data_IF_074495097147
#
_entry.id   IF_074495097147
#
_cell.length_a   1.000
_cell.length_b   1.000
_cell.length_c   1.000
_cell.angle_alpha   90.00
_cell.angle_beta   90.00
_cell.angle_gamma   90.00
#
_symmetry.space_group_name_H-M   'P 1'
#
loop_
_entity.id
_entity.type
_entity.pdbx_description
1 polymer ?
#
# COMPACT_ATOMS: atom_id res chain seq x y z
N UNK A 1 -22.31 16.98 11.10
CA UNK A 1 -21.78 15.48 10.87
C UNK A 1 -20.92 15.60 9.98
N UNK A 2 -19.74 15.86 9.76
CA UNK A 2 -18.73 16.02 9.06
C UNK A 2 -17.97 15.20 8.95
N UNK A 3 -17.72 14.13 8.06
CA UNK A 3 -16.94 12.93 7.71
C UNK A 3 -16.94 12.75 6.65
N UNK A 4 -16.82 13.07 4.96
CA UNK A 4 -16.95 12.25 3.88
C UNK A 4 -16.22 13.15 3.13
N UNK A 5 -14.79 14.22 3.04
CA UNK A 5 -14.89 14.68 2.40
C UNK A 5 -12.92 14.79 1.58
N UNK A 6 -12.18 14.03 2.66
CA UNK A 6 -10.73 13.41 2.57
C UNK A 6 -10.21 12.63 2.08
N UNK A 7 -11.05 11.30 1.48
CA UNK A 7 -10.24 10.24 1.02
C UNK A 7 -10.36 10.24 -0.72
N UNK A 8 -10.90 11.48 -1.33
CA UNK A 8 -11.06 11.39 -3.32
C UNK A 8 -9.77 12.43 -2.90
N UNK A 9 -9.21 13.16 -2.27
CA UNK A 9 -8.00 14.15 -2.60
C UNK A 9 -6.89 13.11 -2.89
N UNK A 10 -6.43 11.75 -2.63
CA UNK A 10 -5.27 11.17 -2.26
C UNK A 10 -5.37 10.92 -4.19
N UNK A 11 -6.11 10.84 -5.19
CA UNK A 11 -5.95 10.19 -6.82
C UNK A 11 -5.73 11.19 -7.46
N UNK A 12 -5.69 12.90 -7.12
CA UNK A 12 -5.46 13.68 -7.52
C UNK A 12 -3.80 13.97 -8.65
N UNK A 13 -3.33 13.86 -6.97
CA UNK A 13 -1.96 13.80 -7.45
C UNK A 13 -0.87 12.95 -7.75
N UNK A 14 -2.00 11.60 -8.07
CA UNK A 14 -1.25 10.53 -9.08
C UNK A 14 -1.19 10.44 -10.43
N UNK A 15 -2.33 11.43 -10.41
CA UNK A 15 -2.90 11.50 -11.86
C UNK A 15 -3.40 13.02 -13.01
N UNK A 16 -2.55 13.94 -12.41
CA UNK A 16 -2.75 15.16 -13.30
C UNK A 16 -1.79 16.38 -12.86
N UNK A 17 -0.39 16.13 -13.65
CA UNK A 17 0.38 17.16 -14.08
C UNK A 17 0.64 16.57 -15.51
N UNK A 18 0.25 17.35 -16.02
CA UNK A 18 0.25 17.44 -17.83
C UNK A 18 1.68 16.99 -18.34
N UNK A 19 1.34 16.65 -19.59
CA UNK A 19 2.90 16.86 -20.59
C UNK A 19 2.99 18.35 -20.48
N UNK A 20 3.62 18.59 -19.78
CA UNK A 20 3.72 20.10 -20.44
C UNK A 20 5.92 19.98 -21.14
N UNK A 21 6.25 20.23 -22.50
CA UNK A 21 7.17 19.73 -22.97
C UNK A 21 8.08 21.03 -22.34
N UNK A 22 8.76 20.98 -21.53
CA UNK A 22 9.93 21.50 -21.04
C UNK A 22 10.64 20.63 -19.93
N UNK A 23 11.84 20.33 -19.73
CA UNK A 23 11.89 19.45 -18.71
C UNK A 23 11.87 20.20 -17.43
N UNK A 24 11.19 19.80 -16.59
CA UNK A 24 10.88 20.67 -15.04
C UNK A 24 12.23 21.25 -14.41
N UNK A 25 11.60 22.51 -14.16
CA UNK A 25 12.72 23.02 -13.33
C UNK A 25 13.12 22.55 -11.77
N UNK A 26 14.34 22.34 -11.88
CA UNK A 26 14.73 21.80 -10.54
C UNK A 26 13.97 21.78 -9.24
N UNK A 27 13.52 23.11 -8.82
CA UNK A 27 12.61 23.28 -8.00
C UNK A 27 11.49 22.79 -7.80
N UNK A 28 10.80 22.50 -9.29
CA UNK A 28 9.20 21.72 -9.48
C UNK A 28 9.54 20.05 -8.92
N UNK A 29 10.98 19.73 -9.86
CA UNK A 29 10.89 18.10 -9.78
C UNK A 29 11.54 17.77 -8.00
N UNK A 30 12.22 18.44 -7.55
CA UNK A 30 12.72 18.22 -5.81
C UNK A 30 11.22 18.25 -5.02
N UNK A 31 10.34 19.48 -5.38
CA UNK A 31 9.23 18.96 -4.65
C UNK A 31 7.74 18.36 -5.03
N UNK A 32 7.87 17.61 -6.02
CA UNK A 32 7.30 16.38 -6.90
C UNK A 32 8.03 15.13 -6.08
N UNK A 33 9.11 14.79 -5.95
CA UNK A 33 10.11 13.96 -5.21
C UNK A 33 9.28 13.71 -3.90
N UNK A 34 10.05 15.04 -2.93
CA UNK A 34 9.34 14.98 -1.81
C UNK A 34 8.09 14.67 -1.33
N UNK A 35 7.18 14.44 -1.94
CA UNK A 35 5.60 14.30 -2.13
C UNK A 35 5.64 13.10 -2.02
N UNK A 36 6.27 12.57 -3.26
CA UNK A 36 5.72 11.15 -3.97
C UNK A 36 6.42 10.49 -2.40
N UNK A 37 7.66 10.96 -2.06
CA UNK A 37 8.40 9.96 -0.50
C UNK A 37 7.44 10.09 0.82
N UNK A 38 6.59 10.87 1.00
CA UNK A 38 5.53 11.51 2.22
C UNK A 38 4.22 10.29 1.50
N UNK A 39 3.87 10.35 -0.25
CA UNK A 39 2.83 9.47 -0.32
C UNK A 39 2.80 8.07 -0.22
N UNK A 40 4.02 7.90 -0.46
CA UNK A 40 4.95 5.73 -0.54
C UNK A 40 4.50 5.92 0.74
N UNK A 41 5.50 6.71 1.72
CA UNK A 41 5.70 6.49 3.78
C UNK A 41 4.33 6.25 4.21
N UNK A 42 3.34 7.07 3.73
CA UNK A 42 1.71 6.74 4.05
C UNK A 42 1.21 5.66 3.31
N UNK A 43 0.89 5.34 2.22
CA UNK A 43 1.04 3.99 1.68
C UNK A 43 1.46 2.39 2.12
N UNK A 44 2.78 2.89 2.60
CA UNK A 44 3.63 2.02 3.48
C UNK A 44 2.85 1.65 5.23
N UNK A 45 3.10 2.65 5.36
CA UNK A 45 2.23 2.35 6.60
C UNK A 45 0.73 1.97 6.80
N UNK A 46 -0.44 2.33 5.44
CA UNK A 46 -1.50 1.40 5.16
C UNK A 46 -1.15 -0.07 5.05
N UNK A 47 -0.48 -0.49 4.62
CA UNK A 47 0.11 -1.91 4.24
C UNK A 47 0.52 -2.63 5.68
N UNK A 48 1.09 -1.73 6.21
CA UNK A 48 1.71 -2.20 8.04
C UNK A 48 0.14 -2.34 8.69
N UNK A 49 -0.60 -1.69 8.76
CA UNK A 49 -1.44 -1.48 9.87
C UNK A 49 -2.16 -2.68 9.21
N UNK A 50 -2.61 -2.56 8.30
CA UNK A 50 -3.27 -3.81 7.29
C UNK A 50 -2.75 -5.42 7.73
N UNK A 51 -1.48 -5.70 7.50
CA UNK A 51 -0.55 -6.55 8.00
C UNK A 51 -1.10 -6.94 9.49
N UNK A 52 -0.93 -5.99 10.56
CA UNK A 52 -1.20 -5.91 12.05
C UNK A 52 -2.48 -6.58 11.97
N UNK A 53 -3.83 -6.34 11.60
CA UNK A 53 -5.30 -6.71 11.43
C UNK A 53 -4.89 -7.68 11.00
N UNK A 54 -4.21 -8.34 9.92
CA UNK A 54 -4.18 -9.54 9.49
C UNK A 54 -3.80 -10.36 10.84
N UNK A 55 -2.93 -10.20 10.85
CA UNK A 55 -2.29 -11.08 12.35
C UNK A 55 -3.70 -11.59 13.47
N UNK A 56 -4.15 -10.28 14.14
CA UNK A 56 -5.07 -10.11 14.73
C UNK A 56 -6.32 -11.06 14.47
N UNK A 57 -6.43 -11.25 13.24
CA UNK A 57 -7.51 -12.00 12.45
C UNK A 57 -7.39 -13.49 12.50
N UNK A 58 -5.95 -13.64 12.53
CA UNK A 58 -5.56 -14.75 12.39
C UNK A 58 -5.64 -15.78 13.34
N UNK A 59 -4.67 -14.75 14.78
CA UNK A 59 -5.03 -15.15 16.13
C UNK A 59 -6.51 -15.68 16.53
N UNK A 60 -7.58 -14.89 16.33
CA UNK A 60 -8.69 -15.18 16.39
C UNK A 60 -9.37 -16.49 15.64
N UNK A 61 -9.37 -16.71 14.28
CA UNK A 61 -9.23 -17.59 13.59
C UNK A 61 -8.87 -18.95 13.97
N UNK A 62 -7.38 -18.82 14.86
CA UNK A 62 -6.48 -20.18 15.54
C UNK A 62 -7.41 -20.07 16.76
N UNK A 63 -7.99 -19.53 17.46
CA UNK A 63 -8.89 -19.84 18.97
C UNK A 63 -9.96 -20.80 18.26
N UNK A 64 -10.66 -20.76 16.72
CA UNK A 64 -11.69 -21.55 16.29
C UNK A 64 -11.44 -23.18 16.39
N UNK A 65 -12.40 -24.17 17.09
CA UNK A 65 -11.70 -25.26 16.99
C UNK A 65 -12.04 -25.74 15.73
N UNK A 66 -10.45 -26.81 16.02
CA UNK A 66 -10.10 -27.52 14.17
C UNK A 66 -11.06 -27.91 13.98
N UNK A 67 -12.29 -28.97 14.24
CA UNK A 67 -13.23 -29.20 13.37
C UNK A 67 -14.23 -28.27 12.87
N UNK A 68 -14.57 -27.08 13.41
CA UNK A 68 -14.78 -26.15 12.83
C UNK A 68 -14.05 -25.45 11.70
N UNK A 69 -13.20 -25.05 11.65
CA UNK A 69 -11.74 -24.85 10.70
C UNK A 69 -12.10 -25.75 9.66
N UNK A 70 -11.76 -27.06 9.74
CA UNK A 70 -12.02 -27.95 9.06
C UNK A 70 -13.15 -28.69 7.95
N UNK A 71 -14.00 -28.13 8.62
CA UNK A 71 -15.57 -28.09 7.73
C UNK A 71 -15.47 -27.28 6.99
N UNK A 72 -15.74 -28.15 4.92
CA UNK A 72 -15.52 -26.84 4.06
C UNK A 72 -17.20 -26.44 4.12
N UNK A 73 -17.86 -26.59 4.94
CA UNK A 73 -19.18 -25.70 5.03
C UNK A 73 -19.09 -24.40 5.82
N UNK A 74 -18.16 -24.41 7.05
CA UNK A 74 -17.94 -23.47 7.40
C UNK A 74 -17.92 -21.99 7.02
N UNK A 75 -17.17 -21.91 6.13
CA UNK A 75 -16.31 -20.72 5.31
C UNK A 75 -15.23 -20.57 6.04
N UNK A 76 -14.75 -21.24 7.45
CA UNK A 76 -13.43 -20.59 8.00
C UNK A 76 -12.32 -21.34 7.46
N UNK A 77 -11.96 -22.33 6.50
CA UNK A 77 -11.20 -22.49 5.24
C UNK A 77 -10.87 -21.81 4.64
N UNK A 78 -12.04 -21.22 3.91
CA UNK A 78 -11.62 -20.36 2.95
C UNK A 78 -11.15 -19.03 3.40
N UNK A 79 -11.72 -18.34 4.72
CA UNK A 79 -10.93 -16.92 4.94
C UNK A 79 -9.08 -17.41 5.24
N UNK A 80 -9.37 -18.40 6.00
CA UNK A 80 -8.14 -18.74 6.46
C UNK A 80 -7.08 -18.82 5.26
N UNK A 81 -7.64 -19.40 4.30
CA UNK A 81 -6.83 -18.90 3.06
C UNK A 81 -6.63 -17.75 2.35
N UNK A 82 -7.52 -16.45 2.56
CA UNK A 82 -7.69 -15.39 1.80
C UNK A 82 -6.55 -15.11 2.50
N UNK A 83 -6.15 -15.10 4.64
CA UNK A 83 -5.28 -14.39 5.45
C UNK A 83 -4.09 -14.89 4.84
N UNK A 84 -3.72 -16.19 4.33
CA UNK A 84 -2.14 -16.64 3.39
C UNK A 84 -2.06 -15.78 2.54
N UNK A 85 -3.23 -15.57 1.51
CA UNK A 85 -2.48 -15.24 0.22
C UNK A 85 -2.56 -13.50 0.72
N UNK A 86 -3.29 -13.15 1.89
CA UNK A 86 -3.19 -11.41 2.21
C UNK A 86 -1.71 -11.08 2.61
N UNK A 87 -1.34 -11.73 3.59
CA UNK A 87 -0.08 -11.40 3.94
C UNK A 87 1.01 -11.86 2.98
N UNK A 88 1.58 -12.95 2.54
CA UNK A 88 2.00 -12.74 1.17
C UNK A 88 1.64 -11.89 0.43
N UNK A 89 0.67 -11.41 0.06
CA UNK A 89 0.93 -10.16 -1.00
C UNK A 89 1.29 -8.98 -0.01
N UNK A 90 1.07 -8.59 1.30
CA UNK A 90 1.85 -7.28 2.27
C UNK A 90 2.80 -7.89 2.14
N UNK A 91 3.08 -8.98 2.94
CA UNK A 91 5.18 -9.09 2.92
C UNK A 91 5.84 -8.52 1.40
N UNK A 92 5.15 -8.47 0.62
CA UNK A 92 5.72 -8.51 -1.26
C UNK A 92 5.64 -6.78 -1.23
N UNK A 93 5.03 -6.26 -0.98
CA UNK A 93 4.61 -4.89 -0.72
C UNK A 93 5.78 -4.29 0.20
N UNK A 94 5.89 -4.80 1.31
CA UNK A 94 6.17 -4.07 2.78
C UNK A 94 8.12 -4.03 1.94
N UNK A 95 8.36 -5.22 1.30
CA UNK A 95 9.94 -5.20 1.07
C UNK A 95 10.18 -4.25 -0.14
N UNK A 96 9.12 -3.70 -1.00
CA UNK A 96 9.48 -3.32 -2.16
C UNK A 96 9.10 -1.67 -1.80
N UNK A 97 8.50 -1.38 -0.80
CA UNK A 97 8.61 -0.21 0.61
C UNK A 97 10.05 0.17 0.70
N UNK A 98 10.21 -0.84 1.44
CA UNK A 98 11.51 -0.82 1.99
C UNK A 98 12.61 -0.54 1.03
N UNK A 99 12.65 -0.87 -0.31
CA UNK A 99 13.52 -0.34 -1.15
C UNK A 99 13.06 0.71 -1.81
N UNK A 100 12.13 1.00 -2.78
CA UNK A 100 11.82 2.26 -3.16
C UNK A 100 12.11 3.10 -2.26
N UNK A 101 11.73 3.88 -1.26
CA UNK A 101 11.66 4.75 -0.38
C UNK A 101 13.21 5.46 -0.27
N UNK A 102 13.85 4.41 0.11
CA UNK A 102 15.09 4.65 0.34
C UNK A 102 16.20 5.39 -1.03
N UNK A 103 15.54 4.20 -2.32
CA UNK A 103 16.27 4.73 -3.87
C UNK A 103 15.85 6.80 -4.17
N UNK A 104 14.44 6.68 -3.96
CA UNK A 104 13.94 7.81 -3.96
C UNK A 104 14.60 9.06 -3.40
N UNK A 105 14.78 8.68 -1.58
CA UNK A 105 15.52 9.56 -0.82
C UNK A 105 16.74 10.05 -1.19
N UNK A 106 17.18 8.81 -1.60
CA UNK A 106 18.93 9.32 -1.99
C UNK A 106 18.90 9.91 -3.23
N UNK A 107 17.95 9.97 -4.46
CA UNK A 107 17.71 10.69 -5.47
C UNK A 107 17.36 12.10 -5.25
N UNK A 108 16.72 12.37 -4.14
CA UNK A 108 16.25 13.42 -3.57
C UNK A 108 17.26 14.22 -2.95
N UNK A 109 17.76 13.60 -2.00
CA UNK A 109 19.54 13.77 -1.38
C UNK A 109 20.16 14.67 -2.41
N UNK A 110 20.98 13.36 -3.16
CA UNK A 110 21.43 14.14 -4.21
C UNK A 110 21.19 14.87 -5.03
N UNK A 111 20.52 15.06 -5.36
CA UNK A 111 19.89 16.68 -6.20
C UNK A 111 19.87 18.47 -5.56
N UNK A 112 19.43 17.73 -3.95
CA UNK A 112 19.14 18.70 -3.05
C UNK A 112 20.95 18.98 -2.84
N UNK A 113 21.87 18.31 -3.48
CA UNK A 113 23.15 18.34 -2.81
C UNK A 113 23.92 19.10 -3.50
N UNK A 114 23.44 18.95 -4.93
CA UNK A 114 23.59 19.32 -6.60
C UNK A 114 24.91 18.34 -7.16
N UNK A 115 24.63 17.01 -6.73
CA UNK A 115 25.07 15.85 -6.87
C UNK A 115 24.48 15.52 -8.16
N UNK A 116 22.73 15.27 -8.44
CA UNK A 116 22.85 14.97 -9.45
C UNK A 116 21.52 16.46 -10.05
N UNK A 117 21.76 16.28 -11.46
CA UNK A 117 20.67 17.22 -11.60
C UNK A 117 18.87 17.00 -12.25
N UNK A 118 18.46 17.66 -12.56
CA UNK A 118 16.98 17.58 -12.62
C UNK A 118 16.93 16.23 -14.32
N UNK A 119 17.45 16.28 -14.83
CA UNK A 119 17.41 15.12 -16.18
C UNK A 119 18.19 13.91 -15.78
N UNK A 120 19.16 13.86 -14.92
CA UNK A 120 19.43 12.80 -14.18
C UNK A 120 18.98 12.34 -13.51
N UNK A 121 18.56 13.15 -12.23
CA UNK A 121 16.96 12.77 -11.17
C UNK A 121 15.92 11.85 -12.00
N UNK A 122 15.49 12.76 -13.17
CA UNK A 122 14.27 12.24 -14.08
C UNK A 122 14.86 10.95 -14.51
N UNK A 123 15.99 10.62 -14.96
CA UNK A 123 16.01 9.31 -15.62
C UNK A 123 16.10 7.95 -14.57
N UNK A 124 16.56 8.02 -13.57
CA UNK A 124 16.33 7.63 -12.31
C UNK A 124 14.76 7.06 -11.78
N UNK A 125 14.43 8.51 -11.61
CA UNK A 125 13.15 8.09 -11.41
C UNK A 125 12.28 7.47 -11.64
N UNK A 126 12.18 7.63 -13.20
CA UNK A 126 11.27 6.67 -14.54
C UNK A 126 11.77 5.33 -14.47
N UNK A 127 12.74 4.92 -14.27
CA UNK A 127 13.73 3.62 -13.48
C UNK A 127 12.23 2.53 -12.97
N UNK A 128 11.68 3.67 -11.87
CA UNK A 128 11.44 3.28 -10.67
C UNK A 128 9.87 3.25 -10.39
N UNK A 129 9.45 4.49 -11.36
CA UNK A 129 7.90 4.70 -11.30
C UNK A 129 7.05 3.80 -11.54
N UNK A 130 7.60 2.94 -12.85
CA UNK A 130 6.22 1.30 -13.17
C UNK A 130 6.63 0.86 -11.33
N UNK A 131 7.37 0.30 -10.57
CA UNK A 131 7.04 0.09 -9.67
C UNK A 131 6.59 0.63 -8.86
N UNK A 132 6.44 1.66 -8.38
CA UNK A 132 5.73 2.95 -7.76
C UNK A 132 3.89 2.69 -8.07
N UNK A 133 3.59 2.39 -8.79
CA UNK A 133 2.54 2.96 -9.56
C UNK A 133 1.67 1.19 -9.11
N UNK A 134 2.05 0.29 -9.66
CA UNK A 134 1.99 -1.03 -9.24
C UNK A 134 1.55 -1.13 -7.55
N UNK A 135 2.55 -0.68 -6.98
CA UNK A 135 2.03 -1.17 -5.50
C UNK A 135 1.62 0.13 -4.63
N UNK A 136 1.23 1.08 -4.89
CA UNK A 136 0.41 2.34 -4.69
C UNK A 136 -0.84 1.83 -4.92
N UNK A 137 -1.51 1.20 -6.18
CA UNK A 137 -2.82 0.44 -6.06
C UNK A 137 -3.16 -1.07 -5.65
N UNK A 138 -1.63 -1.42 -4.99
CA UNK A 138 -1.85 -2.60 -4.05
C UNK A 138 -1.99 -1.89 -2.78
N UNK A 139 -1.75 -1.02 -2.22
CA UNK A 139 -2.12 -0.37 -0.90
C UNK A 139 -3.78 -0.59 -0.37
N UNK A 140 -4.21 0.33 -1.55
CA UNK A 140 -6.13 0.56 -1.13
C UNK A 140 -6.40 -0.98 -1.91
N UNK A 141 -5.80 -1.98 -2.46
CA UNK A 141 -6.70 -3.00 -2.66
C UNK A 141 -6.63 -3.78 -1.34
N UNK A 142 -5.59 -3.63 -0.64
CA UNK A 142 -4.81 -4.71 0.71
C UNK A 142 -6.04 -4.18 1.53
N UNK A 143 -6.36 -2.41 2.22
CA UNK A 143 -7.12 -2.39 2.45
C UNK A 143 -8.64 -3.01 2.40
N UNK A 144 -9.14 -2.82 1.59
CA UNK A 144 -10.08 -3.27 0.98
C UNK A 144 -10.49 -4.54 1.04
N UNK A 145 -9.90 -5.55 0.49
CA UNK A 145 -9.30 -6.89 1.18
C UNK A 145 -9.46 -7.35 2.83
N UNK A 146 -8.86 -6.54 3.66
CA UNK A 146 -8.68 -6.63 5.31
C UNK A 146 -10.12 -6.64 5.06
N UNK A 147 -10.82 -5.50 5.24
CA UNK A 147 -12.45 -4.88 5.23
C UNK A 147 -13.66 -6.10 5.09
N UNK A 148 -13.22 -6.63 3.71
CA UNK A 148 -13.69 -7.89 3.72
C UNK A 148 -14.11 -9.17 4.18
N UNK A 149 -12.76 -9.59 4.19
CA UNK A 149 -11.95 -10.48 5.50
C UNK A 149 -12.51 -10.38 7.17
N UNK A 150 -12.94 -9.27 7.37
CA UNK A 150 -12.69 -8.61 8.82
C UNK A 150 -14.50 -8.87 8.74
N UNK A 151 -15.51 -8.40 7.80
CA UNK A 151 -17.07 -8.61 7.74
C UNK A 151 -17.74 -10.01 7.15
N UNK A 152 -16.21 -10.94 6.55
CA UNK A 152 -16.91 -12.42 6.36
C UNK A 152 -16.55 -12.97 7.70
N UNK A 153 -15.32 -12.97 8.61
CA UNK A 153 -15.03 -13.45 9.52
C UNK A 153 -16.68 -12.97 10.79
N UNK A 154 -17.11 -11.63 10.91
CA UNK A 154 -17.98 -11.55 12.32
C UNK A 154 -19.33 -12.05 11.21
N UNK A 155 -19.80 -12.58 10.36
CA UNK A 155 -20.65 -13.30 9.61
C UNK A 155 -20.87 -14.70 9.88
N UNK A 156 -19.57 -15.56 10.01
CA UNK A 156 -19.08 -16.11 10.25
C UNK A 156 -19.38 -17.00 11.86
N UNK A 157 -18.85 -15.72 12.56
CA UNK A 157 -19.10 -15.81 13.83
C UNK A 157 -20.69 -15.47 14.42
N UNK A 158 -21.15 -15.16 13.94
CA UNK A 158 -22.46 -14.84 13.68
C UNK A 158 -23.52 -15.71 13.55
N UNK A 159 -23.35 -16.30 12.70
CA UNK A 159 -24.08 -17.71 11.81
C UNK A 159 -24.45 -18.66 12.81
N UNK A 160 -23.75 -18.57 14.30
CA UNK A 160 -23.49 -19.65 15.17
C UNK A 160 -24.85 -19.62 16.28
N UNK A 161 -25.55 -18.64 16.04
CA UNK A 161 -27.21 -18.65 17.14
C UNK A 161 -28.60 -19.61 16.43
#
# INVERSE_FOLDING_TARGET
MKNGIFTLAFIAIILGTQCQESAPKSSDFNTQLSTEIGNLNTARQTVVDANNQVNDLRTELNNIPEDVKADPNSGFSELLRKVEIFESKTGAMLMMYDRVIPELTDINTNMQSGGLNAEQAQMHYDSIAPTIKNYATGAENTKKLMEQMREEAKRLAGSGN
#
